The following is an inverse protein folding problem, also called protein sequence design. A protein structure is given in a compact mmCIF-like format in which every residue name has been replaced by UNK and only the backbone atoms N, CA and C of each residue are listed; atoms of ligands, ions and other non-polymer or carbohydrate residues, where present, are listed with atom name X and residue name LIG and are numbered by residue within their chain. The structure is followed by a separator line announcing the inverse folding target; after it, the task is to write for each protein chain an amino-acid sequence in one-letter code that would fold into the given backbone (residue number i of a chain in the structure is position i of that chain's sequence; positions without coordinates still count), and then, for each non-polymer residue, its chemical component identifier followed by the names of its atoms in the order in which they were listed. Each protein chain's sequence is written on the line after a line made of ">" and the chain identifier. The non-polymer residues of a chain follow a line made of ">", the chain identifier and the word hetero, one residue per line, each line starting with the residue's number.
data_IF_826569865018
#
_entry.id   IF_826569865018
#
_cell.length_a   1.000
_cell.length_b   1.000
_cell.length_c   1.000
_cell.angle_alpha   90.00
_cell.angle_beta   90.00
_cell.angle_gamma   90.00
#
_symmetry.space_group_name_H-M   'P 1'
#
loop_
_entity.id
_entity.type
_entity.pdbx_description
1 polymer ?
#
# COMPACT_ATOMS: atom_id res chain seq x y z
N UNK A 1 -16.92 -13.83 -13.74
CA UNK A 1 -15.80 -14.09 -14.77
C UNK A 1 -16.46 -13.50 -16.15
N UNK A 2 -15.08 -12.96 -17.02
CA UNK A 2 -15.68 -12.45 -18.48
C UNK A 2 -15.34 -13.47 -19.50
N UNK A 3 -16.60 -13.62 -20.45
CA UNK A 3 -16.50 -14.78 -21.57
C UNK A 3 -15.77 -14.12 -22.74
N UNK A 4 -15.07 -14.42 -22.95
CA UNK A 4 -13.89 -13.75 -24.38
C UNK A 4 -15.11 -13.91 -25.52
N UNK A 5 -14.74 -12.27 -26.36
CA UNK A 5 -15.51 -12.07 -27.28
C UNK A 5 -17.20 -11.83 -26.60
N UNK A 6 -17.61 -11.49 -25.51
CA UNK A 6 -18.64 -10.43 -25.28
C UNK A 6 -18.61 -9.45 -24.88
N UNK A 7 -17.50 -8.48 -24.83
CA UNK A 7 -17.41 -7.31 -25.31
C UNK A 7 -18.05 -6.22 -26.06
N UNK A 8 -18.91 -5.94 -26.06
CA UNK A 8 -19.34 -4.80 -26.80
C UNK A 8 -19.29 -3.18 -26.69
N UNK A 9 -18.12 -2.92 -27.63
CA UNK A 9 -18.04 -1.67 -27.79
C UNK A 9 -18.32 -0.52 -27.52
N UNK A 10 -19.83 -0.68 -28.49
CA UNK A 10 -20.71 0.26 -28.56
C UNK A 10 -21.03 0.40 -26.97
N UNK A 11 -20.87 -0.13 -25.91
CA UNK A 11 -21.80 0.06 -24.36
C UNK A 11 -20.61 0.90 -23.78
N UNK A 12 -19.12 1.00 -24.45
CA UNK A 12 -18.02 1.75 -23.66
C UNK A 12 -17.34 2.92 -24.30
N UNK A 13 -17.19 4.07 -23.82
CA UNK A 13 -16.68 5.34 -24.21
C UNK A 13 -15.23 4.83 -24.22
N UNK A 14 -15.01 4.59 -22.87
CA UNK A 14 -13.68 4.27 -22.32
C UNK A 14 -13.99 3.38 -20.71
N UNK A 15 -12.54 3.09 -20.12
CA UNK A 15 -12.70 2.58 -18.90
C UNK A 15 -11.86 2.92 -18.31
N UNK A 16 -11.50 3.15 -17.12
CA UNK A 16 -10.75 3.01 -16.05
C UNK A 16 -10.70 2.07 -14.87
N UNK A 17 -9.62 1.15 -15.21
CA UNK A 17 -9.38 0.30 -14.61
C UNK A 17 -8.47 -0.01 -13.25
N UNK A 18 -9.36 -1.00 -12.39
CA UNK A 18 -8.23 -0.73 -11.08
C UNK A 18 -8.44 -2.55 -10.50
N UNK A 19 -7.47 -2.65 -10.93
CA UNK A 19 -7.26 -4.40 -10.36
C UNK A 19 -6.29 -4.68 -9.64
N UNK A 20 -6.12 -5.89 -8.98
CA UNK A 20 -4.89 -6.19 -8.06
C UNK A 20 -4.05 -7.06 -8.51
N UNK A 21 -4.30 -7.78 -9.30
CA UNK A 21 -3.54 -9.28 -10.15
C UNK A 21 -4.53 -9.24 -11.35
N UNK A 22 -3.68 -10.31 -12.11
CA UNK A 22 -3.60 -10.21 -13.57
C UNK A 22 -5.22 -11.48 -14.00
N UNK A 23 -6.05 -11.05 -13.12
CA UNK A 23 -7.44 -12.09 -13.14
C UNK A 23 -8.49 -11.77 -14.20
N UNK A 24 -7.99 -10.35 -14.70
CA UNK A 24 -8.64 -9.28 -15.22
C UNK A 24 -7.84 -9.34 -16.96
N UNK A 25 -7.05 -9.95 -17.09
CA UNK A 25 -6.01 -9.71 -17.99
C UNK A 25 -7.01 -9.57 -19.51
N UNK A 26 -7.33 -11.51 -19.57
CA UNK A 26 -8.15 -11.63 -20.79
C UNK A 26 -9.41 -10.57 -21.12
N UNK A 27 -10.14 -9.72 -20.31
CA UNK A 27 -10.99 -8.70 -20.43
C UNK A 27 -9.93 -7.82 -21.19
N UNK A 28 -8.99 -7.07 -20.20
CA UNK A 28 -8.61 -5.98 -20.49
C UNK A 28 -7.64 -5.88 -22.60
N UNK A 29 -7.50 -7.09 -22.58
CA UNK A 29 -6.53 -7.85 -23.99
C UNK A 29 -7.87 -7.77 -25.24
N UNK A 30 -8.57 -8.17 -24.50
CA UNK A 30 -10.27 -7.73 -25.07
C UNK A 30 -10.38 -6.66 -25.70
N UNK A 31 -10.64 -5.61 -24.67
CA UNK A 31 -11.13 -4.28 -24.43
C UNK A 31 -10.03 -3.49 -25.74
N UNK A 32 -8.50 -3.53 -25.31
CA UNK A 32 -7.33 -3.05 -25.72
C UNK A 32 -7.43 -3.62 -27.53
N UNK A 33 -7.24 -4.56 -27.90
CA UNK A 33 -7.89 -5.46 -29.29
C UNK A 33 -9.09 -4.05 -29.86
N UNK A 34 -10.53 -4.14 -29.29
CA UNK A 34 -11.09 -3.37 -29.95
C UNK A 34 -11.15 -1.96 -29.44
N UNK A 35 -9.56 -1.39 -29.41
CA UNK A 35 -9.42 0.23 -29.45
C UNK A 35 -10.09 1.22 -28.06
N UNK A 36 -11.10 0.54 -27.19
CA UNK A 36 -11.38 1.11 -26.24
C UNK A 36 -10.17 1.63 -25.21
N UNK A 37 -10.53 3.11 -25.09
CA UNK A 37 -9.25 3.97 -24.43
C UNK A 37 -9.93 3.22 -23.06
N UNK A 38 -8.66 3.35 -22.59
CA UNK A 38 -8.12 3.01 -21.36
C UNK A 38 -7.05 3.47 -20.65
N UNK A 39 -7.42 3.70 -18.95
CA UNK A 39 -6.68 4.20 -18.12
C UNK A 39 -6.40 3.47 -16.79
N UNK A 40 -5.26 3.14 -16.68
CA UNK A 40 -4.99 2.20 -15.41
C UNK A 40 -4.39 2.72 -14.51
N UNK A 41 -5.46 2.49 -13.17
CA UNK A 41 -5.46 3.23 -11.82
C UNK A 41 -4.32 1.94 -10.50
N UNK A 42 -3.39 2.74 -10.34
CA UNK A 42 -2.51 2.27 -9.10
C UNK A 42 -1.85 0.93 -9.67
N UNK A 43 -1.98 0.38 -10.02
CA UNK A 43 -0.70 -0.32 -10.59
C UNK A 43 -0.58 -0.51 -12.58
N UNK A 44 0.85 -0.79 -12.82
CA UNK A 44 0.97 -1.23 -14.46
C UNK A 44 0.49 -2.54 -14.69
N UNK A 45 -0.59 -2.62 -15.76
CA UNK A 45 -0.95 -3.63 -16.44
C UNK A 45 0.03 -3.94 -17.60
N UNK A 46 0.02 -5.73 -18.19
CA UNK A 46 0.89 -5.72 -19.14
C UNK A 46 0.06 -5.88 -20.83
N UNK A 47 -0.43 -4.66 -20.94
CA UNK A 47 -0.42 -4.22 -22.23
C UNK A 47 -0.36 -2.31 -22.11
N UNK A 48 -0.12 -2.25 -23.08
CA UNK A 48 0.34 -0.64 -23.56
C UNK A 48 -0.81 0.43 -23.24
N UNK A 49 -1.25 0.89 -21.98
CA UNK A 49 -2.43 1.77 -21.96
C UNK A 49 -1.82 2.39 -20.69
N UNK A 50 -1.92 3.72 -20.93
CA UNK A 50 -1.30 5.14 -20.02
C UNK A 50 -1.80 4.49 -18.06
N UNK A 51 -0.88 4.82 -17.29
CA UNK A 51 -1.48 4.69 -15.82
C UNK A 51 -1.08 5.76 -15.21
N UNK A 52 -2.39 5.84 -14.04
CA UNK A 52 -1.66 6.80 -12.73
C UNK A 52 -1.57 5.68 -11.58
N UNK A 53 0.04 6.32 -10.90
CA UNK A 53 0.13 5.42 -10.26
C UNK A 53 0.74 6.22 -8.37
N UNK A 54 0.68 5.60 -7.97
CA UNK A 54 2.02 6.43 -6.64
C UNK A 54 3.12 6.01 -6.62
N UNK A 55 4.33 6.72 -6.33
CA UNK A 55 5.66 6.24 -5.75
C UNK A 55 5.53 5.25 -4.20
N UNK A 56 4.88 4.25 -4.51
CA UNK A 56 4.88 3.11 -3.40
C UNK A 56 5.93 3.36 -2.43
N UNK A 57 7.47 2.61 -3.20
CA UNK A 57 8.41 2.43 -2.72
C UNK A 57 9.18 4.09 -2.31
N UNK A 58 8.88 4.86 -2.27
CA UNK A 58 9.07 6.51 -1.47
C UNK A 58 8.46 6.44 -0.45
N UNK A 59 6.80 6.15 -0.45
CA UNK A 59 6.25 6.01 0.83
C UNK A 59 6.84 5.15 1.75
N UNK A 60 6.80 4.06 1.50
CA UNK A 60 7.46 3.11 2.53
C UNK A 60 8.94 3.34 2.67
N UNK A 61 9.58 4.22 2.02
CA UNK A 61 10.95 4.36 2.78
C UNK A 61 10.74 6.07 3.69
N UNK A 62 10.02 6.66 3.30
CA UNK A 62 9.43 7.55 4.07
C UNK A 62 9.03 7.14 5.77
N UNK A 63 8.06 5.61 5.71
CA UNK A 63 7.30 5.27 7.34
C UNK A 63 8.40 4.81 7.65
N UNK A 64 9.50 3.68 6.96
CA UNK A 64 10.45 2.88 7.98
C UNK A 64 11.28 4.02 8.72
N UNK A 65 11.78 4.97 7.63
CA UNK A 65 12.49 6.32 7.86
C UNK A 65 12.41 7.19 9.36
N UNK A 66 10.62 7.39 9.19
CA UNK A 66 9.75 7.55 10.35
C UNK A 66 10.31 7.08 11.90
N UNK A 67 9.88 5.69 11.53
CA UNK A 67 10.67 5.06 12.88
C UNK A 67 12.02 4.83 13.28
N UNK A 68 12.67 4.74 12.27
CA UNK A 68 14.00 4.72 12.23
C UNK A 68 14.77 6.41 12.92
N UNK A 69 14.18 7.22 12.48
CA UNK A 69 14.36 8.39 13.08
C UNK A 69 13.99 8.94 14.74
N UNK A 70 12.35 8.44 14.85
CA UNK A 70 12.16 8.21 16.22
C UNK A 70 12.84 7.00 17.49
N UNK A 71 13.88 6.77 17.20
CA UNK A 71 15.19 5.94 17.38
C UNK A 71 14.73 4.15 17.48
N UNK A 72 13.38 3.99 16.90
CA UNK A 72 13.14 2.71 16.63
C UNK A 72 14.16 1.91 15.82
N UNK A 73 14.75 0.72 16.44
CA UNK A 73 15.46 -0.44 16.37
C UNK A 73 15.10 -1.75 16.03
N UNK A 74 13.91 -1.95 16.81
CA UNK A 74 13.44 -3.84 16.72
C UNK A 74 11.95 -3.26 16.16
N UNK A 75 12.09 -3.11 14.63
CA UNK A 75 10.83 -3.15 14.29
C UNK A 75 10.19 -4.09 13.89
N UNK A 76 9.42 -5.25 13.80
CA UNK A 76 8.40 -6.02 13.12
C UNK A 76 8.28 -5.36 11.18
N UNK A 77 8.00 -6.35 10.58
CA UNK A 77 7.03 -5.99 8.87
C UNK A 77 6.03 -6.92 8.92
N UNK A 78 5.16 -6.39 9.12
CA UNK A 78 3.64 -6.70 8.00
C UNK A 78 3.59 -6.58 6.67
N UNK A 79 4.27 -7.38 5.86
CA UNK A 79 4.28 -7.30 4.18
C UNK A 79 2.34 -8.12 3.78
N UNK A 80 2.75 -7.49 2.36
CA UNK A 80 1.61 -8.33 1.59
C UNK A 80 1.59 -9.64 1.27
N UNK A 81 0.88 -9.85 0.15
CA UNK A 81 1.83 -11.59 -0.72
C UNK A 81 2.59 -10.68 -1.82
N UNK A 82 3.51 -11.71 -1.64
CA UNK A 82 4.91 -10.98 -2.28
C UNK A 82 4.71 -11.15 -3.80
N UNK A 83 3.93 -11.83 -4.18
CA UNK A 83 3.42 -11.58 -5.78
C UNK A 83 2.94 -10.18 -6.41
N UNK A 84 2.55 -9.54 -5.14
CA UNK A 84 1.63 -8.01 -5.74
C UNK A 84 2.65 -6.86 -5.86
N UNK A 85 2.68 -6.50 -6.97
CA UNK A 85 3.17 -5.20 -7.12
C UNK A 85 3.57 -3.99 -6.25
N UNK A 86 2.46 -3.69 -5.60
CA UNK A 86 2.57 -2.73 -4.46
C UNK A 86 3.41 -3.46 -3.47
N UNK A 87 3.32 -4.68 -3.05
CA UNK A 87 4.12 -5.71 -2.02
C UNK A 87 5.92 -5.37 -2.35
N UNK A 88 5.73 -5.27 -3.48
CA UNK A 88 6.95 -5.63 -3.91
C UNK A 88 8.06 -4.06 -3.90
N UNK A 89 6.98 -3.18 -4.74
CA UNK A 89 7.87 -1.57 -4.75
C UNK A 89 7.78 -1.16 -2.94
N UNK A 90 6.96 -1.36 -2.07
CA UNK A 90 6.64 -1.31 -0.34
C UNK A 90 7.69 -2.00 0.45
N UNK A 91 8.13 -3.21 -0.20
CA UNK A 91 9.11 -4.09 0.18
C UNK A 91 10.73 -3.11 -0.02
N UNK A 92 10.70 -2.90 -1.18
CA UNK A 92 11.87 -2.04 -1.77
C UNK A 92 12.24 -0.92 -1.07
N UNK A 93 11.26 0.28 -0.52
CA UNK A 93 11.14 0.69 -0.03
C UNK A 93 11.64 1.00 1.63
N UNK A 94 11.44 -0.03 2.32
CA UNK A 94 11.85 0.17 3.79
C UNK A 94 13.21 -0.46 3.50
N UNK A 95 13.69 -1.49 2.67
CA UNK A 95 14.65 -2.00 2.92
C UNK A 95 16.32 -0.63 1.88
N UNK A 96 15.49 0.42 1.31
CA UNK A 96 15.72 1.37 0.94
C UNK A 96 16.07 1.82 2.01
N UNK A 97 14.94 2.36 3.44
CA UNK A 97 15.51 2.95 4.19
C UNK A 97 16.27 2.85 5.41
N UNK A 98 16.45 1.20 5.47
CA UNK A 98 17.04 0.90 6.24
C UNK A 98 18.33 1.01 5.75
N UNK A 99 18.71 0.14 5.04
CA UNK A 99 20.02 0.44 4.10
C UNK A 99 20.62 1.99 4.26
N UNK A 100 19.88 2.96 3.87
CA UNK A 100 20.63 4.53 3.50
C UNK A 100 21.22 4.55 5.43
N UNK A 101 20.70 4.09 6.20
CA UNK A 101 21.19 4.66 7.83
C UNK A 101 21.91 3.13 8.34
N UNK A 102 22.60 2.14 7.46
CA UNK A 102 23.38 1.18 7.56
C UNK A 102 23.12 0.64 8.32
N UNK A 103 21.48 -0.05 7.99
CA UNK A 103 21.22 -1.21 9.27
C UNK A 103 20.95 -2.23 7.94
N UNK A 104 21.07 -3.57 8.70
CA UNK A 104 21.35 -4.94 7.93
C UNK A 104 20.13 -4.96 8.00
N UNK A 105 19.50 -5.62 6.54
CA UNK A 105 17.52 -5.70 6.53
C UNK A 105 17.25 -7.16 7.21
N UNK A 106 18.41 -8.01 7.69
CA UNK A 106 18.06 -9.33 8.56
C UNK A 106 17.79 -8.84 9.75
N UNK A 107 18.06 -7.77 10.54
CA UNK A 107 17.40 -7.61 11.50
C UNK A 107 16.21 -7.55 12.41
N UNK A 108 15.26 -6.90 11.01
CA UNK A 108 13.72 -6.81 10.78
C UNK A 108 13.00 -8.09 10.75
N UNK A 109 12.47 -8.53 11.68
CA UNK A 109 11.69 -9.69 11.49
C UNK A 109 10.31 -9.43 10.25
N UNK A 110 10.20 -10.11 9.58
CA UNK A 110 9.19 -10.19 8.44
C UNK A 110 8.59 -11.21 8.38
N UNK A 111 6.77 -10.94 8.43
CA UNK A 111 5.88 -11.91 8.28
C UNK A 111 4.97 -11.14 7.42
N UNK A 112 4.48 -12.35 6.62
CA UNK A 112 3.59 -12.01 5.47
C UNK A 112 1.85 -11.90 5.59
N UNK A 113 1.41 -11.25 5.64
CA UNK A 113 -0.10 -11.10 5.10
C UNK A 113 -0.69 -10.81 3.95
N UNK A 114 -1.75 -10.70 3.78
CA UNK A 114 -2.70 -10.46 2.78
C UNK A 114 -3.59 -9.31 2.33
N UNK A 115 -3.30 -8.62 2.88
CA UNK A 115 -3.76 -7.09 3.30
C UNK A 115 -5.15 -7.01 4.03
N UNK A 116 -5.72 -8.20 4.28
CA UNK A 116 -7.03 -8.01 5.01
C UNK A 116 -6.77 -8.47 6.64
N UNK A 117 -7.82 -7.83 7.22
CA UNK A 117 -7.97 -7.88 8.93
C UNK A 117 -7.08 -8.96 9.48
N UNK A 118 -7.91 -10.29 8.84
CA UNK A 118 -7.47 -11.13 9.96
C UNK A 118 -6.14 -12.17 9.94
N UNK A 119 -5.26 -11.39 8.34
CA UNK A 119 -3.59 -11.85 8.36
C UNK A 119 -2.84 -11.12 9.02
N UNK A 120 -3.60 -9.61 9.28
CA UNK A 120 -2.83 -8.57 10.01
C UNK A 120 -2.62 -9.11 11.62
N UNK A 121 -3.88 -9.82 11.83
CA UNK A 121 -4.24 -10.13 13.25
C UNK A 121 -3.26 -11.08 13.53
N UNK A 122 -3.18 -11.95 12.53
CA UNK A 122 -2.37 -13.55 12.90
C UNK A 122 -0.79 -12.90 12.70
N UNK A 123 -0.53 -12.50 11.82
CA UNK A 123 1.18 -12.00 11.58
C UNK A 123 1.10 -10.95 12.65
N UNK A 124 1.01 -9.90 13.91
CA UNK A 124 1.25 -9.59 14.47
C UNK A 124 1.58 -10.28 16.23
N UNK A 125 0.40 -11.11 16.24
CA UNK A 125 0.53 -11.82 17.51
C UNK A 125 1.75 -13.15 16.81
N UNK A 126 1.97 -13.74 15.40
CA UNK A 126 3.50 -14.38 15.12
C UNK A 126 4.51 -13.08 15.34
N UNK A 127 4.83 -12.41 15.03
CA UNK A 127 6.08 -11.23 15.51
C UNK A 127 6.04 -11.12 16.88
N UNK A 128 5.18 -10.88 18.15
CA UNK A 128 5.28 -10.45 19.01
C UNK A 128 6.04 -12.28 19.96
N UNK A 129 5.14 -12.83 19.61
CA UNK A 129 5.67 -14.54 19.89
C UNK A 129 7.08 -14.63 19.41
N UNK A 130 7.31 -14.15 18.92
CA UNK A 130 8.83 -14.82 18.29
C UNK A 130 9.67 -13.81 18.70
N UNK A 131 9.72 -12.56 19.16
CA UNK A 131 10.46 -11.11 18.75
C UNK A 131 9.65 -10.21 20.03
N UNK A 132 9.53 -10.82 21.51
CA UNK A 132 9.04 -9.60 22.33
C UNK A 132 9.75 -8.75 22.75
N UNK A 133 10.90 -8.33 22.03
CA UNK A 133 11.76 -6.96 22.28
C UNK A 133 11.49 -6.10 20.95
N UNK A 134 10.18 -6.36 20.24
CA UNK A 134 9.67 -5.51 19.30
C UNK A 134 9.48 -4.42 20.08
N UNK A 135 9.55 -2.92 19.68
CA UNK A 135 9.29 -1.36 20.15
C UNK A 135 8.26 -0.98 18.64
N UNK A 136 8.25 -1.33 17.38
CA UNK A 136 7.28 -1.01 16.47
C UNK A 136 6.92 -1.75 15.48
N UNK A 137 5.86 -1.74 15.06
CA UNK A 137 5.60 -2.69 13.57
C UNK A 137 5.22 -1.61 13.00
N UNK A 138 5.64 -2.01 11.61
CA UNK A 138 5.47 -1.46 10.03
C UNK A 138 4.66 -2.26 9.23
N UNK A 139 3.41 -1.71 9.26
CA UNK A 139 2.02 -2.55 8.09
C UNK A 139 2.49 -2.45 6.92
N UNK A 140 2.02 -3.09 5.81
CA UNK A 140 1.79 -2.50 4.50
C UNK A 140 0.56 -1.92 4.39
N UNK A 141 -0.63 -2.29 4.88
CA UNK A 141 -1.79 -0.98 4.85
C UNK A 141 -2.06 -1.48 6.14
N UNK A 142 -2.94 -0.08 6.29
CA UNK A 142 -3.69 0.05 7.52
C UNK A 142 -4.46 -0.66 8.06
N UNK A 143 -5.62 -1.73 7.10
CA UNK A 143 -6.43 -2.62 7.34
C UNK A 143 -5.61 -3.63 8.56
N UNK A 144 -4.39 -3.88 7.92
CA UNK A 144 -3.46 -5.18 8.75
C UNK A 144 -2.70 -4.00 10.22
N UNK A 145 -2.33 -2.65 9.97
CA UNK A 145 -1.65 -2.19 11.22
C UNK A 145 -2.65 -2.30 12.62
N UNK A 146 -4.54 -1.84 11.88
CA UNK A 146 -4.81 -1.96 13.13
C UNK A 146 -5.52 -3.34 13.65
N UNK A 147 -5.49 -4.25 12.78
CA UNK A 147 -5.55 -5.74 12.77
C UNK A 147 -4.59 -5.96 14.18
N UNK A 148 -3.40 -5.12 13.87
CA UNK A 148 -1.93 -5.72 14.92
C UNK A 148 -2.32 -4.73 15.81
N UNK A 149 -2.94 -3.36 15.57
CA UNK A 149 -3.43 -3.10 17.62
C UNK A 149 -4.20 -4.36 18.14
N UNK A 150 -5.33 -4.15 17.41
CA UNK A 150 -6.30 -5.25 18.48
C UNK A 150 -5.64 -6.40 18.59
N UNK A 151 -4.76 -6.61 17.98
CA UNK A 151 -3.80 -8.16 18.96
C UNK A 151 -3.36 -7.60 19.97
N UNK A 152 -2.35 -6.58 19.93
CA UNK A 152 -1.51 -6.03 20.82
C UNK A 152 -2.51 -5.69 22.34
N UNK A 153 -3.31 -5.31 21.54
CA UNK A 153 -4.28 -4.60 22.93
C UNK A 153 -4.59 -5.80 23.65
N UNK A 154 -5.22 -7.44 23.01
CA UNK A 154 -5.43 -8.50 23.80
C UNK A 154 -4.31 -8.83 24.56
N UNK A 155 -3.38 -8.62 24.63
CA UNK A 155 -1.96 -9.07 24.96
C UNK A 155 -2.00 -7.99 26.10
N UNK A 156 -2.50 -6.77 26.34
CA UNK A 156 -2.23 -5.50 27.26
C UNK A 156 -1.09 -4.96 27.16
N UNK A 157 -0.89 -4.70 25.95
CA UNK A 157 0.52 -4.02 24.93
C UNK A 157 -0.17 -2.65 24.35
N UNK A 158 -0.16 -1.78 24.79
CA UNK A 158 -0.47 -0.22 24.35
C UNK A 158 0.11 0.60 23.19
N UNK A 159 -0.49 1.11 22.29
CA UNK A 159 -0.21 2.05 21.38
C UNK A 159 -0.45 3.22 21.30
N UNK A 160 0.69 3.96 21.54
CA UNK A 160 2.26 3.88 21.16
C UNK A 160 3.30 3.53 22.34
N UNK A 161 2.85 3.37 23.44
CA UNK A 161 3.42 3.13 24.59
C UNK A 161 4.46 2.23 24.83
N UNK A 162 3.82 1.12 24.37
CA UNK A 162 4.58 -0.29 24.52
C UNK A 162 5.12 -0.63 23.08
N UNK A 163 4.21 -0.34 22.09
CA UNK A 163 4.79 -1.05 20.36
C UNK A 163 4.08 0.30 19.62
N UNK A 164 4.68 0.99 18.80
CA UNK A 164 4.36 2.35 17.76
C UNK A 164 4.02 1.26 16.56
N UNK A 165 3.24 2.00 16.02
CA UNK A 165 2.75 1.71 14.91
C UNK A 165 2.84 2.37 13.50
N UNK A 166 2.67 2.08 12.48
CA UNK A 166 2.71 2.96 10.75
C UNK A 166 2.00 2.09 10.23
N UNK A 167 1.28 2.44 9.18
CA UNK A 167 0.10 1.89 8.47
C UNK A 167 0.91 2.27 7.16
N UNK A 168 -0.30 2.19 5.74
CA UNK A 168 -0.22 2.38 4.33
C UNK A 168 -2.03 2.35 4.03
N UNK A 169 -2.13 4.07 3.09
CA UNK A 169 -3.19 3.90 2.05
C UNK A 169 -3.96 4.87 2.91
N UNK A 170 -3.84 5.58 4.16
CA UNK A 170 -4.66 6.47 4.59
C UNK A 170 -5.94 6.52 4.78
N UNK A 171 -6.79 5.11 4.96
CA UNK A 171 -7.90 4.58 5.06
C UNK A 171 -8.90 5.70 6.03
N UNK A 172 -9.81 5.78 5.85
CA UNK A 172 -11.06 6.69 6.56
C UNK A 172 -11.69 5.46 7.01
N UNK A 173 -11.01 5.20 8.18
CA UNK A 173 -11.69 3.70 8.61
C UNK A 173 -12.88 3.95 10.08
N UNK A 174 -14.10 4.06 9.81
CA UNK A 174 -14.52 4.70 11.26
C UNK A 174 -14.99 3.70 11.90
N UNK A 175 -14.34 2.56 11.52
CA UNK A 175 -14.33 1.47 12.81
C UNK A 175 -13.52 1.58 13.97
N UNK A 176 -12.97 2.68 13.68
CA UNK A 176 -11.35 2.54 14.47
C UNK A 176 -11.01 3.77 14.54
N UNK A 177 -11.59 4.67 14.93
CA UNK A 177 -12.40 5.98 15.49
C UNK A 177 -10.69 6.56 16.40
N UNK A 178 -10.77 5.23 17.06
CA UNK A 178 -9.54 5.43 18.76
C UNK A 178 -8.22 5.45 18.39
N UNK A 179 -8.14 4.91 17.09
CA UNK A 179 -6.39 5.27 16.59
C UNK A 179 -6.19 5.85 15.60
N UNK A 180 -5.70 6.85 16.03
CA UNK A 180 -4.56 8.20 15.35
C UNK A 180 -3.74 7.52 14.44
N UNK A 181 -3.56 6.79 13.99
CA UNK A 181 -2.79 5.98 12.82
C UNK A 181 -1.83 6.83 12.17
N UNK A 182 -0.48 6.51 12.39
CA UNK A 182 0.54 7.21 11.80
C UNK A 182 0.38 6.47 10.45
N UNK A 183 0.44 7.10 9.16
CA UNK A 183 0.43 6.16 7.85
C UNK A 183 0.90 6.98 6.45
N UNK A 184 0.97 6.07 5.91
CA UNK A 184 0.93 6.97 4.18
C UNK A 184 -0.02 7.33 3.50
N UNK A 185 -0.38 8.00 2.91
CA UNK A 185 -1.46 8.45 2.35
C UNK A 185 -1.56 8.57 0.48
N UNK A 186 -1.95 7.44 0.05
CA UNK A 186 -1.95 7.27 -1.58
C UNK A 186 -2.98 8.17 -2.27
N UNK A 187 -3.59 8.86 -1.62
CA UNK A 187 -4.48 9.81 -2.19
C UNK A 187 -5.28 8.99 -3.49
N UNK A 188 -6.17 8.67 -3.19
CA UNK A 188 -7.28 7.59 -4.41
C UNK A 188 -7.69 8.45 -4.69
N UNK A 189 -8.20 9.64 -3.96
CA UNK A 189 -9.20 10.67 -4.53
C UNK A 189 -8.58 11.53 -6.08
N UNK A 190 -7.14 11.75 -5.49
CA UNK A 190 -6.05 12.50 -6.82
C UNK A 190 -5.80 11.13 -8.07
N UNK A 191 -5.73 9.87 -7.14
CA UNK A 191 -5.55 9.03 -8.58
C UNK A 191 -6.95 8.81 -9.57
N UNK A 192 -7.91 9.05 -9.00
CA UNK A 192 -9.03 9.02 -9.48
C UNK A 192 -9.72 10.03 -10.27
N UNK A 193 -9.53 11.31 -9.93
CA UNK A 193 -9.53 12.33 -10.76
C UNK A 193 -8.30 12.84 -12.28
N UNK A 194 -6.93 12.29 -11.52
CA UNK A 194 -6.43 12.32 -12.90
C UNK A 194 -6.70 11.13 -13.55
N UNK A 195 -6.96 10.37 -13.22
CA UNK A 195 -7.32 9.12 -14.23
C UNK A 195 -8.33 9.68 -15.22
N UNK A 196 -9.20 9.75 -14.51
CA UNK A 196 -10.78 10.57 -15.33
C UNK A 196 -10.18 11.29 -16.45
N UNK A 197 -9.79 12.29 -15.35
CA UNK A 197 -8.79 13.40 -16.74
C UNK A 197 -8.20 12.52 -17.94
N UNK A 198 -7.02 12.36 -17.43
CA UNK A 198 -6.51 11.97 -18.56
C UNK A 198 -7.45 10.72 -19.84
N UNK A 199 -8.08 9.88 -19.31
CA UNK A 199 -9.02 9.24 -19.61
C UNK A 199 -9.85 10.11 -20.99
N UNK A 200 -10.62 10.90 -20.34
CA UNK A 200 -11.81 11.85 -21.16
C UNK A 200 -10.39 12.88 -22.24
N UNK A 201 -9.01 13.46 -21.62
CA UNK A 201 -8.50 13.92 -22.78
C UNK A 201 -8.29 12.55 -24.18
N UNK A 202 -7.86 11.28 -23.79
CA UNK A 202 -7.52 10.77 -24.82
C UNK A 202 -8.83 10.17 -25.44
N UNK A 203 -9.85 10.10 -24.86
CA UNK A 203 -11.11 9.92 -25.56
C UNK A 203 -11.70 11.37 -26.69
N UNK A 204 -11.02 12.80 -26.23
CA UNK A 204 -11.35 13.43 -27.44
C UNK A 204 -10.44 13.77 -28.08
N UNK A 205 -9.17 13.19 -27.76
CA UNK A 205 -7.83 13.64 -28.69
C UNK A 205 -7.52 12.44 -29.45
N UNK A 206 -8.04 10.79 -29.07
CA UNK A 206 -7.14 9.83 -29.58
C UNK A 206 -5.78 9.49 -29.31
N UNK A 207 -5.44 10.24 -28.81
CA UNK A 207 -3.75 10.57 -28.44
C UNK A 207 -3.72 9.66 -27.25
N UNK A 208 -2.86 9.11 -26.51
CA UNK A 208 -2.66 8.21 -25.73
C UNK A 208 -1.82 9.43 -24.65
N UNK A 209 -1.80 9.28 -23.64
CA UNK A 209 -1.16 10.24 -22.99
C UNK A 209 -0.29 9.68 -21.70
N UNK A 210 1.02 10.65 -21.44
CA UNK A 210 1.95 10.08 -20.95
C UNK A 210 1.52 9.21 -19.29
N UNK A 211 1.85 8.01 -18.88
CA UNK A 211 1.93 7.86 -17.59
C UNK A 211 2.23 8.86 -16.68
N UNK A 212 1.60 9.00 -15.21
CA UNK A 212 1.64 9.82 -14.40
C UNK A 212 1.51 9.42 -12.75
N UNK A 213 2.77 9.65 -12.28
CA UNK A 213 3.31 9.24 -10.82
C UNK A 213 2.88 10.38 -9.69
N UNK A 214 1.77 10.08 -9.30
CA UNK A 214 1.72 10.72 -7.95
C UNK A 214 2.33 10.83 -6.72
N UNK A 215 2.94 11.81 -5.81
CA UNK A 215 3.59 11.54 -4.59
C UNK A 215 2.38 11.17 -3.67
N UNK A 216 3.27 10.09 -2.45
CA UNK A 216 2.70 9.81 -1.28
C UNK A 216 3.54 11.13 0.04
N UNK A 217 2.33 11.14 1.02
CA UNK A 217 2.86 11.70 2.03
C UNK A 217 2.39 11.08 2.98
N UNK A 218 3.27 10.86 4.08
CA UNK A 218 3.37 10.36 5.27
C UNK A 218 2.62 11.58 6.45
N UNK A 219 1.24 10.83 6.84
CA UNK A 219 0.17 11.68 8.04
C UNK A 219 1.03 10.92 8.80
N UNK A 220 1.30 11.75 9.60
CA UNK A 220 1.78 11.53 11.01
C UNK A 220 0.66 11.75 12.43
N UNK A 221 0.51 10.78 13.25
CA UNK A 221 -0.27 10.64 14.50
C UNK A 221 -0.09 10.29 15.25
N UNK A 222 -0.78 9.76 16.78
CA UNK A 222 -0.57 9.63 17.87
C UNK A 222 0.33 8.09 17.79
N UNK A 223 0.13 7.30 17.09
CA UNK A 223 0.35 5.95 16.82
C UNK A 223 1.97 5.82 17.02
N UNK A 224 2.56 6.46 17.18
CA UNK A 224 4.31 6.26 17.11
C UNK A 224 4.84 7.37 18.37
N UNK A 225 5.49 6.82 19.26
CA UNK A 225 6.38 7.27 20.13
C UNK A 225 7.85 7.33 19.79
N UNK A 226 8.83 8.44 20.73
CA UNK A 226 10.14 8.26 20.63
C UNK A 226 10.55 6.94 21.38
N UNK A 227 11.53 6.49 20.91
CA UNK A 227 12.47 5.14 21.73
C UNK A 227 13.77 6.12 21.89
N UNK A 228 14.39 7.19 21.82
CA UNK A 228 15.70 8.10 22.26
C UNK A 228 15.95 8.21 23.59
N UNK A 229 16.73 6.99 23.85
CA UNK A 229 17.50 7.30 25.16
C UNK A 229 17.74 8.67 25.42
N UNK A 230 17.87 9.96 26.22
CA UNK A 230 17.92 10.58 26.22
C UNK A 230 19.61 10.18 27.21
#
# INVERSE_FOLDING_TARGET
>A
LHEPGSLNPSQYDGLLIMSQGDQDLDFLEEAFALHIPMVALSRRVPIDVPVVTTNESRGMEKAMGYLLVHGHRNIGIIEGPPNLEATIFRHQGWIHAARKRGYSIHQFPVVHGNYRYNSGYSAANQLIDAHPNLTAILCFNDEMAVAAKNALARRGLRVPQEISLVGFDNLELPRYADLQLTTVERNASQIAAAGAEMLLGYMENGVRPPDRELENRLVVRESVSDRISL
#
